data_IF_260525340075
#
_entry.id   IF_260525340075
#
_cell.length_a   1.000
_cell.length_b   1.000
_cell.length_c   1.000
_cell.angle_alpha   90.00
_cell.angle_beta   90.00
_cell.angle_gamma   90.00
#
_symmetry.space_group_name_H-M   'P 1'
#
loop_
_entity.id
_entity.type
_entity.pdbx_description
1 polymer ?
#
# COMPACT_ATOMS: atom_id res chain seq x y z
N UNK A 1 3.86 2.14 1.59
CA UNK A 1 3.32 2.64 3.00
C UNK A 1 3.86 3.86 3.49
N UNK A 2 2.65 4.72 3.72
CA UNK A 2 3.18 6.16 4.64
C UNK A 2 2.64 6.06 6.17
N UNK A 3 3.88 6.46 6.43
CA UNK A 3 3.37 6.76 8.29
C UNK A 3 2.90 7.76 8.34
N UNK A 4 1.56 8.16 8.91
CA UNK A 4 1.40 9.15 9.69
C UNK A 4 1.99 9.43 11.04
N UNK A 5 2.59 10.96 10.73
CA UNK A 5 3.04 11.72 11.27
C UNK A 5 2.76 11.47 12.66
N UNK A 6 3.36 10.77 13.96
CA UNK A 6 3.17 11.07 14.68
C UNK A 6 3.69 12.21 15.36
N UNK A 7 2.96 13.37 15.69
CA UNK A 7 4.05 14.36 16.73
C UNK A 7 4.63 14.10 17.40
N UNK A 8 6.02 14.33 17.37
CA UNK A 8 6.78 13.71 18.82
C UNK A 8 6.28 14.94 19.77
N UNK A 9 5.58 14.60 21.03
CA UNK A 9 5.44 14.69 22.15
C UNK A 9 4.04 14.93 21.96
N UNK A 10 3.11 14.35 21.44
CA UNK A 10 1.80 13.82 21.37
C UNK A 10 1.51 12.44 22.37
N UNK A 11 1.51 12.10 23.71
CA UNK A 11 0.98 11.14 24.62
C UNK A 11 -0.28 11.62 24.02
N UNK A 12 -0.76 11.41 22.91
CA UNK A 12 -2.36 10.67 23.05
C UNK A 12 -2.65 10.12 24.61
N UNK A 13 -2.81 10.93 25.42
CA UNK A 13 -3.58 10.65 26.86
C UNK A 13 -4.69 10.06 26.84
N UNK A 14 -5.19 9.32 26.37
CA UNK A 14 -6.52 8.72 26.09
C UNK A 14 -6.91 7.98 24.97
N UNK A 15 -6.80 6.82 24.15
CA UNK A 15 -6.94 5.95 23.37
C UNK A 15 -7.33 5.02 24.29
N UNK A 16 -8.30 5.17 24.53
CA UNK A 16 -9.13 3.79 25.22
C UNK A 16 -8.88 2.49 24.51
N UNK A 17 -8.66 1.66 25.49
CA UNK A 17 -8.43 0.15 24.76
C UNK A 17 -9.56 -0.36 23.88
N UNK A 18 -8.88 -0.95 22.16
CA UNK A 18 -9.69 -1.25 21.47
C UNK A 18 -9.74 -2.44 21.87
N UNK A 19 -10.58 -3.50 21.90
CA UNK A 19 -11.13 -5.06 21.66
C UNK A 19 -11.30 -5.10 20.29
N UNK A 20 -10.49 -5.76 19.48
CA UNK A 20 -10.92 -6.06 18.04
C UNK A 20 -12.13 -7.25 17.98
N UNK A 21 -12.69 -7.73 18.70
CA UNK A 21 -13.43 -8.63 18.73
C UNK A 21 -13.40 -9.99 18.05
N UNK A 22 -11.79 -10.14 17.60
CA UNK A 22 -11.61 -11.00 16.09
C UNK A 22 -11.39 -12.76 16.64
N UNK A 23 -12.09 -13.68 16.26
CA UNK A 23 -12.06 -15.02 16.82
C UNK A 23 -10.88 -15.55 16.32
N UNK A 24 -10.16 -16.84 16.54
CA UNK A 24 -8.88 -17.16 15.81
C UNK A 24 -9.20 -17.47 14.54
N UNK A 25 -7.94 -17.74 13.53
CA UNK A 25 -7.85 -18.13 12.33
C UNK A 25 -6.32 -18.88 12.14
N UNK A 26 -6.68 -19.58 10.92
CA UNK A 26 -4.96 -20.02 10.60
C UNK A 26 -4.01 -19.37 10.58
N UNK A 27 -4.28 -18.00 9.90
CA UNK A 27 -3.30 -16.76 9.88
C UNK A 27 -3.52 -15.18 10.25
N UNK A 28 -3.10 -15.00 10.76
CA UNK A 28 -3.14 -13.24 11.16
C UNK A 28 -2.14 -12.61 10.73
N UNK A 29 -2.49 -11.09 10.41
CA UNK A 29 -1.90 -10.39 9.05
C UNK A 29 -1.81 -9.04 10.17
N UNK A 30 -0.76 -8.44 10.94
CA UNK A 30 -0.98 -7.14 11.38
C UNK A 30 -0.47 -6.62 10.33
N UNK A 31 -0.62 -4.81 10.18
CA UNK A 31 -0.20 -4.14 9.33
C UNK A 31 -0.78 -2.39 9.49
N UNK A 32 0.05 -1.29 10.19
CA UNK A 32 -0.23 -0.12 9.91
C UNK A 32 -0.98 0.20 8.23
N UNK A 33 -0.48 -0.27 7.18
CA UNK A 33 -1.16 0.08 5.92
C UNK A 33 -2.40 -0.91 5.41
N UNK A 34 -3.34 0.30 5.65
CA UNK A 34 -4.83 0.06 4.95
C UNK A 34 -5.00 -0.72 3.75
N UNK A 35 -3.97 0.01 2.92
CA UNK A 35 -3.54 -0.86 1.68
C UNK A 35 -3.24 -2.17 1.36
N UNK A 36 -2.59 -2.65 2.56
CA UNK A 36 -1.98 -4.11 2.70
C UNK A 36 -3.29 -5.19 3.23
N UNK A 37 -4.00 -4.36 3.88
CA UNK A 37 -5.31 -5.24 4.67
C UNK A 37 -6.47 -5.16 3.39
N UNK A 38 -6.26 -4.70 2.58
CA UNK A 38 -7.61 -4.41 1.47
C UNK A 38 -6.90 -5.21 0.16
N UNK A 39 -5.55 -5.49 0.13
CA UNK A 39 -4.84 -6.46 -0.99
C UNK A 39 -4.98 -7.86 -0.81
N UNK A 40 -4.64 -8.19 0.59
CA UNK A 40 -5.38 -9.24 1.13
C UNK A 40 -6.21 -9.99 1.34
N UNK A 41 -7.50 -9.15 2.09
CA UNK A 41 -8.63 -9.26 1.88
C UNK A 41 -9.48 -9.71 0.41
N UNK A 42 -8.67 -8.42 -0.13
CA UNK A 42 -9.30 -8.96 -2.12
C UNK A 42 -8.60 -10.44 -2.88
N UNK A 43 -7.30 -10.77 -2.05
CA UNK A 43 -7.01 -11.74 -2.75
C UNK A 43 -7.29 -12.81 -2.44
N UNK A 44 -8.01 -12.53 -0.83
CA UNK A 44 -8.37 -13.85 -0.05
C UNK A 44 -10.03 -14.28 -0.83
N UNK A 45 -10.50 -13.37 -1.40
CA UNK A 45 -11.85 -13.45 -1.91
C UNK A 45 -11.64 -13.85 -3.20
N UNK A 46 -10.42 -13.54 -3.96
CA UNK A 46 -10.47 -14.52 -5.25
C UNK A 46 -9.89 -16.32 -5.18
N UNK A 47 -9.53 -16.24 -4.52
CA UNK A 47 -8.85 -18.19 -4.08
C UNK A 47 -9.76 -18.91 -3.88
N UNK A 48 -9.81 -20.14 -4.82
CA UNK A 48 -10.74 -21.40 -4.40
C UNK A 48 -10.90 -21.70 -2.93
N UNK A 49 -9.26 -21.89 -2.69
CA UNK A 49 -9.58 -22.81 -1.44
C UNK A 49 -8.77 -21.78 -0.19
N UNK A 50 -9.21 -20.59 0.37
CA UNK A 50 -8.49 -19.51 1.34
C UNK A 50 -7.71 -20.43 2.33
N UNK A 51 -7.06 -19.47 3.10
CA UNK A 51 -7.09 -19.98 4.34
C UNK A 51 -7.94 -19.15 5.47
N UNK A 52 -8.27 -20.03 6.74
CA UNK A 52 -8.50 -18.81 7.45
C UNK A 52 -7.75 -17.32 8.11
N UNK A 53 -8.27 -16.56 7.63
CA UNK A 53 -7.63 -14.96 7.56
C UNK A 53 -8.51 -13.98 8.48
N UNK A 54 -7.18 -13.32 9.55
CA UNK A 54 -7.80 -12.39 10.25
C UNK A 54 -6.81 -11.35 9.90
N UNK A 55 -7.58 -9.94 9.63
CA UNK A 55 -6.37 -8.67 9.62
C UNK A 55 -6.65 -7.76 10.14
N UNK A 56 -5.68 -7.13 11.27
CA UNK A 56 -5.89 -6.48 11.73
C UNK A 56 -5.16 -5.09 11.72
N UNK A 57 -5.55 -3.58 11.47
CA UNK A 57 -4.59 -2.54 11.75
C UNK A 57 -3.52 -2.45 12.97
N UNK A 58 -2.44 -2.24 12.75
CA UNK A 58 -1.51 -2.13 13.66
C UNK A 58 -2.05 -0.32 14.53
N UNK A 59 -3.07 0.41 14.16
CA UNK A 59 -3.36 1.45 14.90
C UNK A 59 -4.44 0.97 16.04
N UNK A 60 -5.20 0.37 15.95
CA UNK A 60 -5.62 -0.15 16.57
C UNK A 60 -5.44 -0.97 18.13
N UNK A 61 -4.18 -1.23 17.66
CA UNK A 61 -3.09 -2.29 18.80
C UNK A 61 -2.43 -1.31 19.19
N UNK A 62 -2.16 -0.04 19.51
CA UNK A 62 -1.13 0.87 19.65
C UNK A 62 -1.22 0.62 21.18
N UNK A 63 -2.42 0.67 22.43
CA UNK A 63 -2.29 0.73 23.46
C UNK A 63 -2.42 -0.56 23.93
N UNK A 64 -1.43 -1.13 24.96
CA UNK A 64 -0.89 -2.61 25.22
C UNK A 64 -2.23 -3.11 25.34
N UNK A 65 -3.16 -3.17 26.55
CA UNK A 65 -3.91 -4.08 26.78
C UNK A 65 -4.65 -4.10 25.22
N UNK A 66 -4.46 -2.94 24.32
CA UNK A 66 -5.63 -3.98 22.97
C UNK A 66 -4.63 -4.71 22.58
N UNK A 67 -3.34 -4.87 22.48
CA UNK A 67 -1.85 -5.85 22.37
C UNK A 67 -2.52 -7.18 23.13
N UNK A 68 -2.62 -7.14 24.42
CA UNK A 68 -2.87 -7.99 25.11
C UNK A 68 -4.35 -8.87 24.79
N UNK A 69 -5.53 -8.57 24.56
CA UNK A 69 -6.77 -8.99 24.30
C UNK A 69 -6.64 -9.43 22.82
N UNK A 70 -5.87 -8.80 21.99
CA UNK A 70 -6.33 -9.52 20.45
C UNK A 70 -5.26 -10.84 20.39
N UNK A 71 -3.72 -10.55 21.24
CA UNK A 71 -3.07 -12.03 21.79
C UNK A 71 -4.09 -13.17 21.85
N UNK A 72 -4.60 -12.85 23.08
CA UNK A 72 -5.31 -14.03 24.30
C UNK A 72 -6.81 -14.47 23.45
N UNK A 73 -7.38 -13.48 22.49
CA UNK A 73 -8.34 -13.54 21.86
C UNK A 73 -8.20 -14.38 20.58
N UNK A 74 -7.41 -14.15 20.13
CA UNK A 74 -7.12 -14.53 18.58
C UNK A 74 -5.66 -14.74 18.24
N UNK A 75 -4.60 -14.37 18.42
CA UNK A 75 -3.41 -14.69 17.92
C UNK A 75 -2.42 -15.91 18.16
N UNK A 76 -2.70 -16.10 19.91
CA UNK A 76 -1.84 -17.47 20.39
C UNK A 76 -2.44 -18.81 19.95
N UNK A 77 -3.84 -18.72 19.17
CA UNK A 77 -4.49 -19.58 18.74
C UNK A 77 -4.45 -19.81 17.22
N UNK A 78 -3.45 -19.18 16.48
CA UNK A 78 -3.30 -18.98 15.03
C UNK A 78 -2.48 -20.01 14.57
N UNK A 79 -1.52 -20.31 13.68
CA UNK A 79 -0.85 -20.99 12.93
C UNK A 79 0.35 -20.39 12.76
N UNK A 80 0.00 -19.15 12.27
CA UNK A 80 0.92 -18.24 11.62
C UNK A 80 0.49 -16.93 11.81
N UNK A 81 1.07 -15.68 12.50
CA UNK A 81 1.18 -14.24 12.50
C UNK A 81 2.32 -13.75 11.83
N UNK A 82 1.76 -12.88 10.95
CA UNK A 82 2.83 -11.54 9.92
C UNK A 82 2.36 -10.39 10.84
N UNK A 83 3.61 -9.82 11.38
CA UNK A 83 3.56 -8.00 11.39
C UNK A 83 4.29 -7.35 10.42
N UNK A 84 3.92 -6.57 10.01
CA UNK A 84 4.48 -6.10 9.33
C UNK A 84 4.43 -4.46 9.62
N UNK A 85 5.65 -3.75 9.92
CA UNK A 85 6.04 -2.39 10.08
C UNK A 85 7.08 -1.32 9.26
N UNK A 86 6.42 -0.57 9.35
CA UNK A 86 7.56 0.91 8.53
C UNK A 86 7.85 1.96 10.07
N UNK A 87 9.24 1.73 10.18
CA UNK A 87 10.09 2.59 10.90
C UNK A 87 10.64 1.62 11.90
N UNK A 88 10.83 0.61 11.90
CA UNK A 88 11.82 -0.70 12.20
C UNK A 88 10.68 -0.75 14.00
N UNK A 89 11.62 -1.73 14.49
CA UNK A 89 10.78 -2.79 15.81
C UNK A 89 10.21 -1.39 16.61
N UNK A 90 11.19 -0.01 16.79
CA UNK A 90 10.84 0.68 18.28
C UNK A 90 9.58 1.31 17.61
N UNK A 91 8.80 1.48 16.35
CA UNK A 91 7.68 1.82 16.27
C UNK A 91 5.78 1.06 16.78
N UNK A 92 6.59 -0.05 17.07
CA UNK A 92 5.42 -0.77 17.72
C UNK A 92 6.29 -2.18 18.75
N UNK A 93 7.02 -1.31 19.81
CA UNK A 93 7.96 -2.20 20.60
C UNK A 93 7.44 -3.12 21.33
N UNK A 94 6.14 -2.50 21.69
CA UNK A 94 5.48 -3.00 23.05
C UNK A 94 4.74 -4.35 22.06
N UNK A 95 4.33 -4.31 20.97
CA UNK A 95 3.74 -5.44 20.29
C UNK A 95 4.17 -6.35 20.05
N UNK A 96 5.56 -6.05 19.56
CA UNK A 96 6.51 -7.38 19.04
C UNK A 96 7.41 -7.72 20.25
N UNK A 97 7.35 -7.17 21.00
CA UNK A 97 7.92 -8.27 22.26
C UNK A 97 7.05 -8.93 23.10
N UNK A 98 5.48 -8.66 22.86
CA UNK A 98 4.46 -9.27 23.18
C UNK A 98 4.40 -10.44 22.78
N UNK A 99 4.46 -10.06 21.13
CA UNK A 99 3.95 -11.20 20.08
C UNK A 99 4.84 -11.98 20.23
N UNK A 100 6.35 -11.68 19.89
CA UNK A 100 7.00 -12.82 19.99
C UNK A 100 7.58 -13.88 21.22
N UNK A 101 7.60 -12.90 22.48
CA UNK A 101 7.07 -14.09 23.42
C UNK A 101 5.98 -14.84 23.95
N UNK A 102 4.92 -14.48 23.71
CA UNK A 102 3.62 -15.14 23.75
C UNK A 102 3.14 -15.88 22.86
N UNK A 103 3.47 -15.62 21.50
CA UNK A 103 3.31 -16.98 20.33
C UNK A 103 4.40 -17.79 20.18
N UNK A 104 5.69 -17.30 20.95
CA UNK A 104 6.98 -18.58 20.80
C UNK A 104 6.59 -19.56 22.60
N UNK A 105 5.62 -18.86 23.09
CA UNK A 105 5.26 -19.97 24.40
C UNK A 105 4.08 -20.94 23.65
N UNK A 106 3.17 -20.75 22.80
CA UNK A 106 2.01 -21.03 22.21
C UNK A 106 2.44 -21.72 21.35
N UNK A 107 3.61 -22.07 20.90
CA UNK A 107 4.26 -22.66 19.38
C UNK A 107 3.25 -22.36 18.31
N UNK A 108 3.16 -21.03 18.16
CA UNK A 108 2.77 -20.59 16.72
C UNK A 108 3.46 -19.27 15.97
N UNK A 109 4.08 -20.09 14.85
CA UNK A 109 5.01 -19.54 13.87
C UNK A 109 4.74 -17.86 13.86
N UNK A 110 5.95 -16.71 14.20
CA UNK A 110 5.69 -15.15 13.93
C UNK A 110 6.81 -14.77 12.76
N UNK A 111 6.54 -13.82 11.86
CA UNK A 111 7.23 -13.04 11.11
C UNK A 111 6.80 -11.58 11.22
N UNK A 112 8.07 -11.15 11.91
CA UNK A 112 7.95 -9.49 11.62
C UNK A 112 8.93 -8.88 11.04
N UNK A 113 7.86 -8.14 9.35
CA UNK A 113 8.72 -7.49 8.66
C UNK A 113 8.86 -6.31 8.36
N UNK A 114 10.13 -6.08 8.02
CA UNK A 114 9.91 -4.23 7.44
C UNK A 114 8.79 -3.74 6.54
N UNK A 115 8.14 -2.99 6.93
CA UNK A 115 7.76 -2.34 5.21
C UNK A 115 7.93 -1.52 4.00
N UNK A 116 9.06 -1.65 4.03
CA UNK A 116 9.90 -1.02 3.00
C UNK A 116 10.39 -2.39 2.37
N UNK A 117 11.54 -1.80 1.69
CA UNK A 117 12.20 -2.92 0.89
C UNK A 117 13.43 -2.88 1.45
N UNK A 118 14.33 -2.74 2.20
CA UNK A 118 15.27 -2.39 3.36
C UNK A 118 15.11 -3.49 4.60
N UNK A 119 16.34 -4.29 4.45
CA UNK A 119 16.43 -5.49 5.59
C UNK A 119 16.71 -4.94 7.05
N UNK A 120 15.78 -5.16 7.88
CA UNK A 120 15.52 -4.73 9.56
C UNK A 120 16.04 -5.81 10.19
N UNK A 121 17.22 -6.35 10.77
CA UNK A 121 18.11 -6.99 11.48
C UNK A 121 17.22 -7.18 12.65
N UNK A 122 16.97 -5.74 13.34
CA UNK A 122 16.19 -5.65 14.56
C UNK A 122 15.01 -6.55 14.61
N UNK A 123 14.03 -6.67 13.32
CA UNK A 123 12.79 -7.02 13.45
C UNK A 123 12.97 -8.68 13.21
N UNK A 124 14.53 -9.12 12.51
CA UNK A 124 14.12 -10.30 12.48
C UNK A 124 14.35 -11.31 13.61
N UNK A 125 15.00 -10.91 14.18
CA UNK A 125 15.19 -11.19 15.76
C UNK A 125 13.71 -11.46 16.64
N UNK A 126 13.07 -10.68 16.12
CA UNK A 126 11.46 -11.63 16.68
C UNK A 126 10.93 -12.42 15.73
N UNK A 127 11.72 -12.94 14.67
CA UNK A 127 10.62 -13.71 13.77
C UNK A 127 10.79 -15.28 14.48
N UNK A 128 10.11 -16.45 14.30
CA UNK A 128 10.72 -17.43 14.31
C UNK A 128 10.31 -18.40 13.02
N UNK A 129 10.13 -17.90 12.05
CA UNK A 129 10.49 -18.71 10.70
C UNK A 129 11.67 -18.95 10.51
N UNK A 130 11.22 -19.74 9.33
CA UNK A 130 13.00 -19.92 9.13
C UNK A 130 13.64 -18.79 7.75
N UNK A 131 14.48 -18.24 7.97
CA UNK A 131 15.44 -17.40 6.50
C UNK A 131 14.41 -17.41 5.41
N UNK A 132 14.37 -18.69 5.07
CA UNK A 132 14.09 -19.21 4.05
C UNK A 132 12.41 -18.43 3.43
N UNK A 133 11.45 -18.66 4.40
CA UNK A 133 9.73 -18.25 4.46
C UNK A 133 9.96 -16.66 4.80
N UNK A 134 10.66 -16.44 5.86
CA UNK A 134 10.79 -14.81 6.15
C UNK A 134 11.17 -14.38 4.57
N UNK A 135 11.92 -14.44 4.12
CA UNK A 135 12.21 -13.48 2.71
C UNK A 135 11.65 -14.13 1.70
N UNK A 136 10.93 -14.97 1.94
CA UNK A 136 9.77 -15.02 0.74
C UNK A 136 8.57 -14.29 0.78
N UNK A 137 8.06 -14.29 2.39
CA UNK A 137 7.03 -13.30 2.80
C UNK A 137 7.01 -12.34 2.44
N UNK A 138 8.43 -11.51 2.56
CA UNK A 138 8.46 -10.55 2.36
C UNK A 138 8.87 -9.87 0.67
N UNK A 139 9.40 -10.38 0.33
CA UNK A 139 9.72 -10.48 -1.07
C UNK A 139 8.39 -9.95 -1.75
N UNK A 140 6.89 -10.95 -1.53
CA UNK A 140 5.64 -10.91 -2.31
C UNK A 140 4.82 -9.31 -1.46
N UNK A 141 5.55 -9.39 -0.21
CA UNK A 141 4.49 -7.58 -0.14
C UNK A 141 5.20 -6.69 -0.33
N UNK A 142 6.50 -6.92 -0.24
CA UNK A 142 7.30 -5.73 -1.57
C UNK A 142 7.34 -5.33 -2.64
N UNK A 143 7.31 -6.05 -3.66
CA UNK A 143 6.39 -6.19 -4.64
C UNK A 143 5.44 -5.98 -4.69
N UNK A 144 4.29 -6.83 -4.51
CA UNK A 144 2.67 -6.32 -4.15
C UNK A 144 2.35 -6.44 -5.73
N UNK A 145 0.96 -6.41 -5.02
CA UNK A 145 0.08 -5.98 -6.48
C UNK A 145 -0.79 -7.58 -6.14
N UNK A 146 -2.16 -7.60 -7.16
CA UNK A 146 -3.20 -8.98 -7.14
C UNK A 146 -2.39 -10.43 -6.93
N UNK A 147 -1.25 -10.38 -7.73
CA UNK A 147 -1.16 -11.95 -8.00
C UNK A 147 0.29 -12.39 -6.75
N UNK A 148 1.19 -11.20 -6.37
CA UNK A 148 2.00 -11.41 -4.90
C UNK A 148 1.10 -11.58 -4.26
N UNK A 149 -0.15 -10.95 -3.95
CA UNK A 149 -0.83 -10.98 -2.52
C UNK A 149 -1.55 -12.60 -2.66
N UNK A 150 -2.22 -12.90 -3.57
CA UNK A 150 -2.63 -14.50 -3.53
C UNK A 150 -1.58 -15.24 -3.57
N UNK A 151 -0.35 -15.08 -3.92
CA UNK A 151 0.54 -16.04 -3.70
C UNK A 151 1.34 -15.77 -2.01
N UNK A 152 1.28 -14.81 -1.38
CA UNK A 152 1.62 -14.75 -0.22
C UNK A 152 0.67 -15.28 0.49
N UNK A 153 -0.56 -15.55 0.46
CA UNK A 153 -1.47 -16.36 0.97
C UNK A 153 -1.42 -17.73 0.92
N UNK A 154 -1.29 -18.13 -0.44
CA UNK A 154 -0.94 -19.22 -0.93
C UNK A 154 0.76 -19.88 -0.08
N UNK A 155 1.66 -18.81 0.27
CA UNK A 155 2.91 -19.26 0.89
C UNK A 155 2.71 -19.43 2.61
N UNK A 156 1.72 -18.68 2.65
CA UNK A 156 1.05 -18.42 4.32
C UNK A 156 0.64 -20.59 4.34
N UNK A 157 0.15 -20.55 3.34
CA UNK A 157 -0.41 -22.29 3.23
C UNK A 157 0.46 -23.29 3.27
N UNK A 158 1.15 -22.85 2.81
CA UNK A 158 2.53 -23.76 2.61
C UNK A 158 3.32 -23.76 3.69
N UNK A 159 3.81 -22.68 4.09
CA UNK A 159 4.06 -23.19 6.20
C UNK A 159 3.29 -23.27 6.71
N UNK A 160 1.72 -23.68 6.78
CA UNK A 160 0.94 -24.30 7.98
C UNK A 160 0.51 -25.37 7.72
N UNK A 161 0.50 -25.64 6.70
CA UNK A 161 -0.44 -26.91 5.94
C UNK A 161 0.49 -27.77 5.19
N UNK A 162 2.11 -27.40 4.59
CA UNK A 162 2.88 -28.40 3.40
C UNK A 162 2.01 -28.23 2.50
N UNK A 163 1.00 -27.19 1.59
CA UNK A 163 0.67 -27.32 0.48
C UNK A 163 1.99 -26.96 -0.45
N UNK A 164 1.33 -27.57 -1.76
CA UNK A 164 2.14 -27.03 -2.80
C UNK A 164 2.79 -25.18 -2.67
N UNK A 165 4.21 -25.24 -2.86
CA UNK A 165 4.66 -23.80 -3.01
C UNK A 165 4.38 -23.03 -4.24
N UNK A 166 3.57 -21.74 -3.94
CA UNK A 166 2.90 -21.23 -5.15
C UNK A 166 4.63 -20.16 -5.53
N UNK A 167 4.20 -19.72 -6.75
CA UNK A 167 5.30 -19.07 -7.29
C UNK A 167 6.17 -17.80 -6.89
N UNK A 168 7.29 -17.71 -6.66
CA UNK A 168 8.29 -16.78 -6.46
C UNK A 168 7.50 -15.17 -6.71
N UNK A 169 7.74 -14.53 -5.55
CA UNK A 169 7.25 -13.03 -5.91
C UNK A 169 7.94 -12.37 -7.26
N UNK A 170 6.90 -12.01 -8.10
CA UNK A 170 6.88 -11.25 -9.60
C UNK A 170 7.36 -9.89 -9.16
N UNK A 171 8.27 -9.03 -9.46
CA UNK A 171 8.35 -7.75 -9.67
C UNK A 171 7.14 -7.03 -10.06
N UNK A 172 6.71 -5.80 -9.67
CA UNK A 172 5.84 -5.41 -10.15
C UNK A 172 6.47 -3.78 -10.30
N UNK A 173 6.71 -3.39 -11.96
CA UNK A 173 7.12 -2.25 -12.40
C UNK A 173 6.73 -0.99 -11.60
N UNK A 174 7.98 -0.21 -11.30
CA UNK A 174 8.16 0.79 -10.39
C UNK A 174 7.29 2.32 -10.81
N UNK A 175 6.94 2.17 -12.50
CA UNK A 175 6.26 3.17 -12.84
C UNK A 175 5.96 2.41 -14.06
N UNK A 176 4.60 2.93 -15.19
CA UNK A 176 3.84 2.51 -15.86
C UNK A 176 2.30 3.14 -16.08
N UNK A 177 1.58 2.61 -17.12
CA UNK A 177 0.43 2.40 -17.68
C UNK A 177 -0.45 1.88 -17.03
N UNK A 178 -1.63 1.90 -16.49
CA UNK A 178 -3.11 1.39 -15.79
C UNK A 178 -3.45 1.49 -16.92
N UNK A 179 -4.59 0.85 -17.03
CA UNK A 179 -5.82 0.45 -17.58
C UNK A 179 -6.80 -0.14 -16.72
N UNK A 180 -7.89 0.64 -16.24
CA UNK A 180 -9.53 -0.30 -15.69
C UNK A 180 -9.78 -1.41 -16.22
N UNK A 181 -9.96 -2.66 -15.50
CA UNK A 181 -10.52 -4.01 -16.33
C UNK A 181 -8.44 -4.88 -17.25
N UNK A 182 -7.90 -3.80 -17.56
CA UNK A 182 -6.61 -4.97 -17.99
C UNK A 182 -5.25 -4.64 -17.11
N UNK A 183 -5.65 -3.87 -15.85
CA UNK A 183 -4.48 -3.84 -14.83
C UNK A 183 -3.31 -3.05 -15.63
N UNK A 184 -2.09 -3.20 -15.18
CA UNK A 184 -0.77 -3.01 -15.65
C UNK A 184 -1.15 -3.02 -17.18
N UNK A 185 -0.42 -2.41 -18.12
CA UNK A 185 -0.68 -1.93 -19.51
C UNK A 185 0.20 -0.80 -19.47
N UNK A 186 0.50 -0.88 -21.11
CA UNK A 186 1.08 0.36 -22.04
C UNK A 186 0.09 1.45 -22.36
N UNK A 187 1.13 2.44 -23.19
CA UNK A 187 0.37 3.52 -24.29
C UNK A 187 -0.28 2.85 -24.94
N UNK A 188 -0.36 1.90 -25.47
CA UNK A 188 -1.06 1.41 -27.02
C UNK A 188 -2.94 1.07 -26.37
N UNK A 189 -2.69 0.26 -25.09
CA UNK A 189 -3.92 -0.17 -24.69
C UNK A 189 -4.56 0.80 -24.57
N UNK A 190 -4.07 1.87 -23.89
CA UNK A 190 -4.86 3.51 -23.48
C UNK A 190 -5.30 3.77 -24.88
N UNK A 191 -4.64 3.94 -26.00
CA UNK A 191 -5.03 4.45 -26.87
C UNK A 191 -6.30 3.98 -27.89
N UNK A 192 -6.25 2.62 -27.96
CA UNK A 192 -7.73 1.43 -28.06
C UNK A 192 -9.39 2.82 -27.96
N UNK A 193 -9.07 3.19 -26.31
CA UNK A 193 -10.08 4.07 -25.56
C UNK A 193 -10.03 5.56 -26.00
N UNK A 194 -9.33 5.97 -26.77
CA UNK A 194 -9.08 7.37 -26.90
C UNK A 194 -10.05 8.04 -28.20
N UNK A 195 -10.69 8.81 -27.94
CA UNK A 195 -11.28 9.89 -29.56
C UNK A 195 -9.66 10.55 -29.69
N UNK A 196 -10.00 10.64 -31.42
CA UNK A 196 -9.04 10.85 -32.04
C UNK A 196 -9.01 12.75 -31.71
N UNK A 197 -7.54 13.42 -31.70
CA UNK A 197 -7.69 15.20 -31.59
C UNK A 197 -8.26 15.26 -30.19
N UNK A 198 -8.58 14.15 -29.29
CA UNK A 198 -9.56 14.77 -28.21
C UNK A 198 -8.00 14.92 -27.22
N UNK A 199 -8.15 16.05 -26.14
CA UNK A 199 -7.17 15.95 -25.27
C UNK A 199 -6.08 15.05 -23.95
N UNK A 200 -5.09 14.82 -24.38
CA UNK A 200 -4.79 14.14 -23.31
C UNK A 200 -4.19 14.66 -21.98
N UNK A 201 -5.44 13.83 -21.07
CA UNK A 201 -5.19 14.22 -19.53
C UNK A 201 -4.50 12.79 -18.61
N UNK A 202 -3.04 13.34 -18.45
CA UNK A 202 -2.26 11.91 -17.39
C UNK A 202 -3.30 12.09 -16.16
N UNK A 203 -3.00 10.71 -15.40
CA UNK A 203 -3.61 10.83 -14.19
C UNK A 203 -2.41 10.11 -13.34
N UNK A 204 -1.54 10.72 -12.48
CA UNK A 204 -0.52 10.74 -11.76
C UNK A 204 -0.47 10.23 -10.86
N UNK A 205 -0.46 8.57 -10.21
CA UNK A 205 -0.90 8.32 -8.40
C UNK A 205 0.25 7.12 -8.74
N UNK A 206 0.45 7.42 -7.36
CA UNK A 206 0.92 6.49 -6.50
C UNK A 206 1.08 4.70 -6.97
N UNK A 207 1.72 3.85 -6.79
CA UNK A 207 2.09 2.71 -7.06
C UNK A 207 1.58 1.98 -6.04
N UNK A 208 1.54 2.16 -5.10
CA UNK A 208 0.88 1.54 -3.40
C UNK A 208 -0.54 1.43 -3.68
N UNK A 209 -1.57 2.39 -4.75
CA UNK A 209 -2.48 2.32 -4.97
C UNK A 209 -2.76 0.61 -6.07
N UNK A 210 -1.89 0.70 -7.02
CA UNK A 210 -1.50 -0.68 -7.46
C UNK A 210 -1.30 -2.15 -6.81
N UNK A 211 -0.46 -1.45 -5.84
CA UNK A 211 -0.33 -2.84 -4.74
C UNK A 211 -1.12 -3.27 -4.34
N UNK A 212 -2.50 -2.18 -3.65
CA UNK A 212 -3.35 -2.39 -2.25
C UNK A 212 -4.23 -2.94 -2.75
N UNK A 213 -4.50 -2.81 -4.29
CA UNK A 213 -6.08 -2.84 -5.04
C UNK A 213 -7.26 -1.64 -4.66
N UNK A 214 -6.49 -0.58 -3.98
CA UNK A 214 -7.06 0.98 -4.08
C UNK A 214 -7.11 1.49 -5.10
N UNK A 215 -7.38 0.79 -6.30
CA UNK A 215 -7.47 1.67 -7.76
C UNK A 215 -9.39 2.23 -8.25
N UNK A 216 -10.37 2.02 -6.89
CA UNK A 216 -11.44 2.45 -7.27
C UNK A 216 -11.64 3.99 -7.50
N UNK A 217 -10.66 4.75 -6.90
CA UNK A 217 -11.08 6.49 -7.35
C UNK A 217 -10.47 7.01 -8.94
N UNK A 218 -9.43 5.90 -8.98
CA UNK A 218 -8.40 5.97 -10.21
C UNK A 218 -9.53 5.82 -11.76
N UNK A 219 -10.12 4.75 -11.36
CA UNK A 219 -10.89 3.81 -12.08
C UNK A 219 -12.40 4.72 -12.42
N UNK A 220 -12.41 5.54 -11.55
CA UNK A 220 -13.71 7.06 -11.41
C UNK A 220 -13.56 7.58 -12.16
N UNK A 221 -12.25 8.23 -12.07
CA UNK A 221 -11.14 9.27 -12.87
C UNK A 221 -11.39 8.61 -14.11
N UNK A 222 -10.58 7.85 -14.37
CA UNK A 222 -11.04 7.81 -16.20
C UNK A 222 -12.35 7.50 -16.86
N UNK A 223 -13.06 6.68 -16.03
CA UNK A 223 -14.40 7.16 -16.93
C UNK A 223 -14.84 8.28 -16.71
N UNK A 224 -14.49 9.27 -15.57
CA UNK A 224 -15.51 10.62 -16.10
C UNK A 224 -14.76 11.09 -17.21
N UNK A 225 -13.16 11.44 -17.23
CA UNK A 225 -12.57 11.49 -18.18
C UNK A 225 -13.11 11.51 -19.30
N UNK A 226 -13.06 10.14 -20.06
CA UNK A 226 -13.76 9.30 -21.30
C UNK A 226 -15.01 10.17 -21.27
N UNK A 227 -16.20 10.04 -20.42
CA UNK A 227 -17.18 10.89 -20.55
C UNK A 227 -17.11 12.14 -20.65
N UNK A 228 -16.47 12.99 -20.72
CA UNK A 228 -15.94 14.29 -20.94
C UNK A 228 -15.53 14.73 -22.18
N UNK A 229 -15.36 13.30 -23.15
CA UNK A 229 -14.66 13.64 -23.99
C UNK A 229 -13.07 13.84 -24.24
N UNK A 230 -12.59 13.31 -23.29
CA UNK A 230 -11.07 13.81 -22.90
C UNK A 230 -10.39 12.43 -23.07
N UNK A 231 -9.27 12.19 -23.25
CA UNK A 231 -8.24 11.03 -23.43
C UNK A 231 -7.51 10.95 -21.94
N UNK A 232 -8.07 9.96 -21.14
CA UNK A 232 -7.27 9.66 -19.54
C UNK A 232 -6.08 9.10 -19.47
N UNK A 233 -4.33 9.55 -19.65
CA UNK A 233 -3.55 8.24 -19.21
C UNK A 233 -3.16 8.48 -17.62
N UNK A 234 -3.38 7.03 -17.11
CA UNK A 234 -3.61 6.72 -16.10
C UNK A 234 -2.20 6.44 -15.78
N UNK A 235 -1.33 6.91 -14.77
CA UNK A 235 0.10 6.51 -14.66
C UNK A 235 0.73 6.07 -13.58
N UNK A 236 0.74 4.99 -12.90
CA UNK A 236 1.31 4.85 -11.92
C UNK A 236 2.77 5.23 -11.71
N UNK A 237 3.36 5.56 -10.45
CA UNK A 237 4.81 6.29 -10.11
C UNK A 237 4.96 5.41 -8.59
N UNK A 238 6.50 4.96 -8.33
CA UNK A 238 7.05 4.78 -6.85
C UNK A 238 7.20 5.91 -6.45
N UNK A 239 8.03 7.12 -7.42
CA UNK A 239 7.68 8.41 -6.62
C UNK A 239 8.22 9.51 -7.51
N UNK A 240 7.66 10.73 -7.85
CA UNK A 240 8.46 11.20 -8.61
C UNK A 240 9.90 11.98 -8.42
N UNK A 241 10.24 11.56 -7.00
CA UNK A 241 11.70 11.56 -7.03
C UNK A 241 12.59 10.07 -7.23
N UNK A 242 12.04 9.41 -8.24
CA UNK A 242 12.40 8.16 -8.70
C UNK A 242 13.00 7.70 -10.31
N UNK A 243 14.52 7.65 -10.16
CA UNK A 243 14.57 7.83 -11.45
C UNK A 243 14.09 6.87 -12.95
N UNK A 244 14.13 6.27 -12.37
CA UNK A 244 12.74 4.89 -13.25
C UNK A 244 11.60 5.77 -13.69
N UNK A 245 10.46 5.94 -12.44
CA UNK A 245 9.48 7.26 -12.55
C UNK A 245 9.32 8.80 -13.61
N UNK A 246 10.34 9.10 -13.19
CA UNK A 246 10.36 10.33 -14.24
C UNK A 246 10.65 10.04 -15.58
N UNK A 247 11.59 9.15 -16.21
CA UNK A 247 12.32 8.71 -17.22
C UNK A 247 10.86 7.89 -17.68
N UNK A 248 9.70 6.98 -17.36
CA UNK A 248 8.75 6.65 -17.64
C UNK A 248 7.78 8.15 -17.56
N UNK A 249 7.77 8.48 -17.14
CA UNK A 249 7.02 10.04 -17.48
C UNK A 249 7.39 10.80 -18.91
N UNK A 250 8.70 11.04 -18.59
CA UNK A 250 9.71 11.94 -19.93
C UNK A 250 9.11 11.05 -21.23
N UNK A 251 9.17 9.97 -21.35
CA UNK A 251 8.49 8.99 -22.74
C UNK A 251 7.44 9.02 -22.61
N UNK A 252 6.56 8.92 -22.05
CA UNK A 252 4.85 8.65 -22.16
C UNK A 252 4.46 9.94 -22.66
N UNK A 253 4.98 11.02 -22.04
CA UNK A 253 5.13 12.43 -21.94
C UNK A 253 5.00 13.10 -23.82
N UNK A 254 6.23 12.46 -23.78
CA UNK A 254 6.61 12.90 -25.67
C UNK A 254 6.02 11.96 -26.48
N UNK A 255 5.35 10.89 -26.20
CA UNK A 255 5.04 9.65 -27.13
C UNK A 255 3.12 10.29 -26.84
N UNK A 256 2.75 11.08 -25.81
CA UNK A 256 1.55 11.89 -25.70
C UNK A 256 1.35 12.99 -24.82
N UNK A 257 1.39 13.88 -25.73
CA UNK A 257 1.49 15.09 -24.83
C UNK A 257 0.71 15.53 -24.33
N UNK A 258 0.53 16.00 -22.88
CA UNK A 258 -0.22 16.40 -22.03
C UNK A 258 -0.84 17.95 -22.40
N UNK A 259 -2.05 17.71 -22.14
CA UNK A 259 -3.25 19.42 -22.26
C UNK A 259 -3.09 19.53 -20.67
N UNK A 260 -3.23 18.72 -19.46
CA UNK A 260 -3.55 19.14 -18.30
C UNK A 260 -3.04 17.76 -17.73
N UNK A 261 -2.39 18.06 -16.64
CA UNK A 261 -2.04 17.31 -15.52
C UNK A 261 -2.76 16.51 -14.23
N UNK A 262 -3.44 15.46 -13.91
CA UNK A 262 -3.74 15.42 -12.47
C UNK A 262 -2.72 15.03 -11.70
N UNK A 263 -2.25 15.83 -10.93
CA UNK A 263 -1.23 14.74 -9.70
C UNK A 263 -2.16 14.70 -8.95
N UNK A 264 -2.46 13.18 -8.36
CA UNK A 264 -2.97 12.55 -6.89
C UNK A 264 -1.34 12.41 -6.00
N UNK A 265 -0.50 12.69 -6.20
CA UNK A 265 0.42 11.81 -5.63
C UNK A 265 0.84 12.97 -4.48
N UNK A 266 0.81 12.76 -3.01
CA UNK A 266 0.58 13.95 -1.91
C UNK A 266 2.35 14.52 -1.71
N UNK A 267 3.08 13.67 -1.87
CA UNK A 267 4.81 14.56 -1.10
C UNK A 267 5.14 15.58 -2.42
N UNK A 268 5.63 16.89 -1.47
CA UNK A 268 5.94 17.74 -2.46
C UNK A 268 7.30 17.11 -3.21
N UNK A 269 7.01 17.89 -4.37
CA UNK A 269 8.49 17.08 -5.25
C UNK A 269 9.91 17.72 -5.21
N UNK A 270 9.67 19.18 -4.03
CA UNK A 270 10.87 20.26 -4.21
C UNK A 270 11.59 19.82 -2.83
N UNK A 271 12.98 20.00 -2.92
CA UNK A 271 13.82 20.05 -1.23
C UNK A 271 13.38 21.66 -1.04
N UNK A 272 12.75 21.10 0.41
CA UNK A 272 12.22 22.76 0.81
C UNK A 272 13.49 23.42 1.46
N UNK A 273 14.50 22.88 1.68
CA UNK A 273 15.78 23.36 1.94
C UNK A 273 16.75 23.48 0.84
N UNK A 274 17.03 22.98 -0.70
CA UNK A 274 17.97 22.31 -1.29
C UNK A 274 17.75 23.62 -2.60
N UNK A 275 18.38 24.04 -3.19
CA UNK A 275 18.61 25.46 -4.39
C UNK A 275 17.32 25.18 -5.32
N UNK A 276 16.65 26.39 -5.87
CA UNK A 276 15.44 26.66 -6.24
C UNK A 276 14.72 26.30 -7.72
N UNK A 277 15.55 25.16 -7.82
CA UNK A 277 15.48 24.36 -9.34
C UNK A 277 14.61 23.09 -9.10
N UNK A 278 14.11 22.35 -8.53
CA UNK A 278 13.53 21.10 -8.30
C UNK A 278 13.58 20.42 -9.70
N UNK A 279 13.94 19.80 -10.44
CA UNK A 279 13.40 19.40 -11.71
C UNK A 279 12.21 17.89 -11.41
N UNK A 280 11.15 18.89 -11.15
CA UNK A 280 9.94 18.35 -11.92
C UNK A 280 9.40 17.20 -12.44
N UNK A 281 9.53 16.56 -12.53
CA UNK A 281 9.02 15.74 -13.83
C UNK A 281 7.26 16.09 -14.51
N UNK A 282 6.36 16.86 -13.65
CA UNK A 282 5.37 17.02 -14.12
C UNK A 282 5.56 18.73 -15.04
N UNK A 283 6.68 19.21 -14.60
CA UNK A 283 7.16 20.31 -15.45
C UNK A 283 8.35 21.07 -16.47
N UNK A 284 8.49 19.60 -16.42
CA UNK A 284 9.62 19.04 -17.45
C UNK A 284 9.35 19.67 -18.62
N UNK A 285 10.13 19.92 -19.65
CA UNK A 285 9.52 20.16 -21.16
C UNK A 285 8.75 19.31 -21.89
N UNK A 286 9.39 17.90 -21.70
CA UNK A 286 8.08 16.88 -22.29
C UNK A 286 6.51 17.02 -21.64
N UNK A 287 6.59 17.54 -20.43
CA UNK A 287 4.95 17.90 -19.88
C UNK A 287 4.19 19.48 -20.31
N UNK A 288 4.80 19.78 -22.07
CA UNK A 288 4.68 20.32 -22.65
C UNK A 288 3.87 21.73 -21.95
N UNK A 289 4.45 22.09 -20.70
CA UNK A 289 4.05 23.28 -19.79
C UNK A 289 2.59 23.03 -19.50
N UNK A 290 1.84 22.13 -19.80
CA UNK A 290 0.61 21.88 -18.99
C UNK A 290 0.57 21.52 -17.67
N UNK A 291 -0.49 22.80 -17.57
CA UNK A 291 -1.22 22.92 -15.96
C UNK A 291 -0.89 21.88 -15.33
N UNK A 292 -0.50 21.48 -13.97
CA UNK A 292 -0.63 20.64 -13.01
C UNK A 292 -1.42 21.04 -11.91
N UNK A 293 -3.03 20.22 -12.16
CA UNK A 293 -3.77 20.28 -11.03
C UNK A 293 -3.23 19.06 -9.88
N UNK A 294 -3.48 19.63 -8.17
CA UNK A 294 -3.71 18.58 -7.63
C UNK A 294 -4.79 17.97 -6.61
N UNK A 295 -4.86 16.70 -6.90
CA UNK A 295 -5.80 15.84 -6.90
C UNK A 295 -5.96 15.42 -5.45
N UNK A 296 -6.35 15.40 -4.39
CA UNK A 296 -6.67 14.47 -3.03
C UNK A 296 -7.63 13.11 -3.28
N UNK A 297 -6.45 12.08 -3.35
CA UNK A 297 -7.29 10.95 -2.86
C UNK A 297 -7.95 10.94 -1.09
N UNK A 298 -9.18 11.12 -0.88
CA UNK A 298 -9.16 11.04 0.52
C UNK A 298 -9.78 9.76 0.72
N UNK A 299 -9.44 9.64 2.02
CA UNK A 299 -9.42 7.65 2.64
C UNK A 299 -10.83 8.17 3.65
N UNK A 300 -11.20 9.22 3.96
CA UNK A 300 -12.58 9.67 4.56
C UNK A 300 -13.76 9.35 3.28
N UNK A 301 -14.78 9.47 4.37
CA UNK A 301 -16.16 9.10 3.24
C UNK A 301 -16.41 10.75 3.23
N UNK A 302 -17.38 11.03 2.05
CA UNK A 302 -17.72 12.62 1.70
C UNK A 302 -18.70 12.94 2.37
N UNK A 303 -19.54 12.21 3.29
CA UNK A 303 -20.48 12.62 4.79
C UNK A 303 -19.30 12.97 5.70
N UNK A 304 -18.64 11.90 6.07
CA UNK A 304 -17.65 12.75 7.15
C UNK A 304 -17.05 13.94 6.81
N UNK A 305 -16.46 14.29 5.42
CA UNK A 305 -16.12 15.60 4.55
C UNK A 305 -16.91 16.62 5.47
N UNK A 306 -18.31 16.51 4.58
CA UNK A 306 -19.44 17.26 4.94
C UNK A 306 -19.80 17.42 6.45
N UNK A 307 -19.80 16.62 7.12
CA UNK A 307 -20.14 17.04 8.53
C UNK A 307 -18.88 17.53 9.11
N UNK A 308 -17.87 17.62 8.91
CA UNK A 308 -16.79 17.79 9.68
C UNK A 308 -16.39 19.60 9.18
N UNK A 309 -16.08 20.22 10.41
CA UNK A 309 -15.61 21.70 10.35
C UNK A 309 -14.53 21.28 10.10
N UNK A 310 -13.65 21.06 10.09
CA UNK A 310 -11.86 20.86 10.13
C UNK A 310 -11.80 20.41 8.41
N UNK A 311 -12.28 19.75 7.61
CA UNK A 311 -12.37 19.76 5.98
C UNK A 311 -11.66 18.72 6.02
N UNK A 312 -10.64 18.25 4.99
CA UNK A 312 -9.69 17.00 5.16
C UNK A 312 -9.21 16.80 6.16
N UNK A 313 -8.81 15.43 6.52
CA UNK A 313 -8.52 15.00 7.44
C UNK A 313 -6.74 14.75 7.82
N UNK A 314 -6.07 14.94 8.66
CA UNK A 314 -4.52 14.62 8.51
C UNK A 314 -3.97 13.44 7.66
N UNK A 315 -5.07 12.46 7.87
CA UNK A 315 -4.92 11.06 7.23
C UNK A 315 -5.06 11.41 5.91
N UNK A 316 -6.35 12.35 5.23
CA UNK A 316 -6.45 12.32 3.63
C UNK A 316 -5.13 13.36 2.85
N UNK A 317 -4.41 14.24 3.83
CA UNK A 317 -3.37 14.61 3.64
C UNK A 317 -2.13 14.11 3.47
N UNK A 318 -1.92 13.14 4.29
CA UNK A 318 -0.61 12.74 5.08
C UNK A 318 0.00 11.46 3.41
#
# INVERSE_FOLDING_TARGET
MHLLAATPGSVDEGQEPVDLGQSPADVVFISAADTELAALSSARANMTEPPGLRLASMMHLQHPMSVDLHIDACASRAKLVVARVLGGASYWKYGFEQYAARLADAGVAFAALPGDDKPDPDLRLFSTVSDEDYDALWAYLVEGGPKNAVNFLGYCQHIIAQTPMPQAAEPLLRAGVYWPGAGISDLSAARVHWTKDAPVVPVIFYRALVQGAGLNPINRMVKALLQAGLNPLPIFVASLKDPISVATLDQLFQAAPPEVILNCTSFAVGNPHGDSSPNNPLTAASASQAPVLQVVLAASTEASWEEGANGLSARDIA
#
